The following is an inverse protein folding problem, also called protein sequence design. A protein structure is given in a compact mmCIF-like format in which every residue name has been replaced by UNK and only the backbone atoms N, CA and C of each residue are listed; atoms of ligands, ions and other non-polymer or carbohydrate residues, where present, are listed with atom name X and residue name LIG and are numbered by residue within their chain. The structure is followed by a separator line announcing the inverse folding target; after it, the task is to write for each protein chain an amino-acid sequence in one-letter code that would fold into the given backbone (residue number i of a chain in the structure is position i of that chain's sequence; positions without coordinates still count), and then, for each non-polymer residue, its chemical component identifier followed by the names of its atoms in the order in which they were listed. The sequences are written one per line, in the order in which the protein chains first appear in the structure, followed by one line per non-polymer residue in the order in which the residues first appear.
data_IF_520608674738
#
_entry.id   IF_520608674738
#
_cell.length_a   1.000
_cell.length_b   1.000
_cell.length_c   1.000
_cell.angle_alpha   90.00
_cell.angle_beta   90.00
_cell.angle_gamma   90.00
#
_symmetry.space_group_name_H-M   'P 1'
#
loop_
_entity.id
_entity.type
_entity.pdbx_description
1 polymer ?
#
# COMPACT_ATOMS: atom_id res chain seq x y z
N UNK A 1 4.33 29.51 1.28
CA UNK A 1 4.08 28.68 1.02
C UNK A 1 3.96 28.17 0.66
N UNK A 2 3.49 28.19 1.03
CA UNK A 2 3.81 27.34 0.99
C UNK A 2 3.32 26.18 0.03
N UNK A 3 2.86 26.23 0.27
CA UNK A 3 3.05 25.73 0.11
C UNK A 3 2.75 25.08 -0.52
N UNK A 4 2.75 25.34 -0.41
CA UNK A 4 2.82 24.63 -0.96
C UNK A 4 2.71 24.03 -1.43
N UNK A 5 2.84 24.28 -1.27
CA UNK A 5 3.01 23.75 -1.64
C UNK A 5 2.18 23.11 -2.23
N UNK A 6 2.65 23.26 -2.50
CA UNK A 6 2.11 22.47 -2.48
C UNK A 6 0.75 22.39 -3.11
N UNK A 7 0.27 22.57 -2.74
CA UNK A 7 -0.37 22.98 -3.12
C UNK A 7 -0.90 22.55 -4.40
N UNK A 8 -0.65 22.41 -5.50
CA UNK A 8 -1.48 22.52 -6.76
C UNK A 8 -0.82 21.18 -7.40
N UNK A 9 -0.30 20.28 -6.57
CA UNK A 9 0.13 18.72 -6.66
C UNK A 9 -0.24 17.73 -6.00
N UNK A 10 -1.31 17.63 -6.38
CA UNK A 10 -2.02 16.24 -5.29
C UNK A 10 -1.13 15.18 -5.30
N UNK A 11 -1.06 14.22 -6.30
CA UNK A 11 -0.12 13.40 -6.30
C UNK A 11 1.00 13.23 -5.58
N UNK A 12 1.58 14.19 -5.30
CA UNK A 12 2.85 14.70 -4.59
C UNK A 12 2.37 14.38 -3.05
N UNK A 13 1.58 14.70 -2.74
CA UNK A 13 0.43 15.13 -0.88
C UNK A 13 0.10 13.52 -0.55
N UNK A 14 0.80 13.63 0.37
CA UNK A 14 0.02 12.23 1.10
C UNK A 14 -0.85 12.50 1.55
N UNK A 15 -2.13 11.76 2.08
CA UNK A 15 -2.84 11.70 2.47
C UNK A 15 -2.99 11.14 3.57
N UNK A 16 -3.97 11.17 4.79
CA UNK A 16 -3.93 10.50 5.85
C UNK A 16 -5.09 9.53 5.06
N UNK A 17 -5.51 8.67 6.50
CA UNK A 17 -6.12 7.40 6.17
C UNK A 17 -7.98 7.89 6.15
N UNK A 18 -8.24 9.22 7.19
CA UNK A 18 -9.37 9.53 7.88
C UNK A 18 -9.96 9.99 6.51
N UNK A 19 -8.68 11.28 5.46
CA UNK A 19 -9.08 12.15 4.52
C UNK A 19 -9.46 10.98 3.30
N UNK A 20 -9.06 10.17 2.90
CA UNK A 20 -9.32 9.08 2.34
C UNK A 20 -10.73 8.47 2.73
N UNK A 21 -11.15 8.44 3.60
CA UNK A 21 -12.38 7.77 3.83
C UNK A 21 -13.35 8.55 3.82
N UNK A 22 -13.20 9.95 3.84
CA UNK A 22 -14.04 11.15 4.02
C UNK A 22 -13.90 11.55 2.76
N UNK A 23 -13.48 11.24 1.49
CA UNK A 23 -13.52 11.53 0.28
C UNK A 23 -14.65 10.17 -0.92
N UNK A 24 -14.17 8.92 0.03
CA UNK A 24 -15.23 7.63 -0.06
C UNK A 24 -16.19 8.25 0.32
N UNK A 25 -16.54 8.29 1.77
CA UNK A 25 -17.83 8.24 2.02
C UNK A 25 -18.79 9.56 1.29
N UNK A 26 -18.17 10.62 0.80
CA UNK A 26 -18.72 12.10 0.34
C UNK A 26 -19.66 11.32 -1.27
N UNK A 27 -18.35 10.41 -1.83
CA UNK A 27 -18.46 10.14 -3.59
C UNK A 27 -19.78 9.11 -3.20
N UNK A 28 -20.20 8.78 -2.15
CA UNK A 28 -21.21 7.98 -2.19
C UNK A 28 -22.02 8.04 -1.84
N UNK A 29 -21.96 8.52 -0.81
CA UNK A 29 -23.50 10.02 -0.47
C UNK A 29 -24.05 10.60 -1.83
N UNK A 30 -22.82 11.07 -2.84
CA UNK A 30 -23.53 12.00 -3.67
C UNK A 30 -24.13 11.30 -4.55
N UNK A 31 -23.54 10.24 -4.89
CA UNK A 31 -24.26 8.57 -6.03
C UNK A 31 -25.49 8.36 -5.59
N UNK A 32 -25.51 8.10 -3.69
CA UNK A 32 -26.93 7.55 -3.89
C UNK A 32 -27.63 9.11 -3.67
N UNK A 33 -27.65 10.55 -3.36
CA UNK A 33 -28.35 11.60 -3.54
C UNK A 33 -28.97 11.94 -4.84
N UNK A 34 -27.99 11.55 -6.03
CA UNK A 34 -28.32 11.63 -7.47
C UNK A 34 -28.70 10.69 -8.17
N UNK A 35 -28.56 9.57 -7.76
CA UNK A 35 -28.82 9.10 -8.12
C UNK A 35 -27.85 7.75 -9.54
N UNK A 36 -26.65 8.56 -9.78
CA UNK A 36 -25.73 8.41 -10.70
C UNK A 36 -24.51 8.39 -10.17
N UNK A 37 -23.72 7.56 -11.05
CA UNK A 37 -22.06 7.48 -10.55
C UNK A 37 -21.11 8.41 -11.67
N UNK A 38 -21.81 9.06 -12.79
CA UNK A 38 -21.06 9.89 -13.67
C UNK A 38 -20.57 11.34 -12.80
N UNK A 39 -19.41 11.36 -13.01
CA UNK A 39 -18.83 12.78 -12.84
C UNK A 39 -19.13 13.26 -11.04
N UNK A 40 -19.41 11.65 -9.88
CA UNK A 40 -19.44 12.12 -8.52
C UNK A 40 -17.79 12.50 -8.41
N UNK A 41 -16.81 11.42 -8.53
CA UNK A 41 -15.84 11.58 -8.10
C UNK A 41 -14.79 12.47 -8.49
N UNK A 42 -15.17 13.13 -9.48
CA UNK A 42 -14.48 14.57 -10.04
C UNK A 42 -15.15 16.03 -9.03
N UNK A 43 -16.52 15.16 -8.77
CA UNK A 43 -17.31 17.05 -8.06
C UNK A 43 -16.54 16.40 -6.86
N UNK A 44 -15.58 15.72 -5.96
CA UNK A 44 -15.96 15.72 -5.04
C UNK A 44 -14.33 15.67 -4.50
N UNK A 45 -13.16 15.63 -5.79
CA UNK A 45 -11.68 16.07 -5.74
C UNK A 45 -11.94 17.01 -5.94
N UNK A 46 -12.28 17.54 -6.80
CA UNK A 46 -12.37 19.33 -6.91
C UNK A 46 -12.88 20.04 -5.97
N UNK A 47 -14.22 19.46 -4.91
CA UNK A 47 -14.72 20.05 -3.84
C UNK A 47 -13.60 19.81 -2.83
N UNK A 48 -12.75 19.43 -2.17
CA UNK A 48 -12.10 19.05 -1.34
C UNK A 48 -10.35 19.18 -1.96
N UNK A 49 -10.26 19.52 -3.32
CA UNK A 49 -8.93 20.03 -3.73
C UNK A 49 -8.04 18.76 -3.59
N UNK A 50 -8.66 18.10 -4.02
CA UNK A 50 -7.52 16.33 -4.21
C UNK A 50 -7.32 16.06 -5.43
N UNK A 51 -6.84 14.94 -6.12
CA UNK A 51 -6.67 14.62 -7.36
C UNK A 51 -7.72 13.49 -7.42
N UNK A 52 -8.37 13.41 -8.75
CA UNK A 52 -9.45 13.37 -9.22
C UNK A 52 -8.60 11.16 -9.55
N UNK A 53 -7.81 11.57 -9.58
CA UNK A 53 -7.28 10.38 -9.83
C UNK A 53 -7.16 9.14 -8.79
N UNK A 54 -6.94 9.95 -7.43
CA UNK A 54 -6.73 9.84 -6.13
C UNK A 54 -8.45 9.57 -5.35
N UNK A 55 -8.60 10.25 -5.95
CA UNK A 55 -10.29 9.77 -5.05
C UNK A 55 -11.11 8.48 -5.93
N UNK A 56 -10.74 8.25 -6.77
CA UNK A 56 -11.22 7.61 -7.87
C UNK A 56 -10.34 6.22 -7.49
N UNK A 57 -9.16 6.29 -7.36
CA UNK A 57 -8.71 5.01 -7.02
C UNK A 57 -9.18 4.44 -5.34
N UNK A 58 -9.20 5.69 -4.24
CA UNK A 58 -9.56 5.32 -3.02
C UNK A 58 -11.32 4.48 -3.00
N UNK A 59 -11.78 4.94 -4.07
CA UNK A 59 -13.02 4.36 -4.18
C UNK A 59 -13.25 2.87 -4.21
N UNK A 60 -12.41 2.83 -5.74
CA UNK A 60 -12.03 1.31 -5.95
C UNK A 60 -11.75 0.60 -5.36
N UNK A 61 -10.67 0.92 -4.18
CA UNK A 61 -10.24 0.04 -3.26
C UNK A 61 -10.89 -0.04 -1.82
N UNK A 62 -11.73 0.80 -1.86
CA UNK A 62 -13.13 0.88 -0.81
C UNK A 62 -13.97 -0.09 -1.25
N UNK A 63 -14.05 -0.54 -2.68
CA UNK A 63 -15.52 -1.28 -3.23
C UNK A 63 -14.72 -2.84 -3.08
N UNK A 64 -13.16 -2.85 -3.75
CA UNK A 64 -12.77 -3.85 -3.46
C UNK A 64 -12.66 -4.99 -2.32
N UNK A 65 -12.27 -3.71 -1.07
CA UNK A 65 -11.78 -4.21 0.38
C UNK A 65 -13.69 -4.40 0.59
N UNK A 66 -14.49 -4.39 0.20
CA UNK A 66 -16.01 -4.40 0.78
C UNK A 66 -16.49 -5.81 0.24
N UNK A 67 -16.04 -5.90 -0.67
CA UNK A 67 -16.49 -7.26 -1.85
C UNK A 67 -16.96 -7.16 -3.25
N UNK A 68 -17.48 -5.91 -3.22
CA UNK A 68 -18.16 -5.00 -4.43
C UNK A 68 -17.36 -5.57 -5.87
N UNK A 69 -16.89 -5.80 -5.63
CA UNK A 69 -15.82 -5.69 -7.25
C UNK A 69 -14.33 -6.36 -6.53
N UNK A 70 -14.05 -7.45 -7.75
CA UNK A 70 -12.78 -8.33 -7.80
C UNK A 70 -11.86 -7.48 -7.63
N UNK A 71 -10.57 -7.78 -6.62
CA UNK A 71 -9.73 -7.50 -6.80
C UNK A 71 -8.84 -7.63 -5.40
N UNK A 72 -7.40 -7.17 -5.25
CA UNK A 72 -6.79 -7.55 -3.79
C UNK A 72 -7.03 -6.72 -3.09
N UNK A 73 -7.29 -6.81 -1.77
CA UNK A 73 -7.91 -6.03 -0.64
C UNK A 73 -6.63 -5.35 0.19
N UNK A 74 -6.91 -4.71 0.61
CA UNK A 74 -5.66 -3.47 1.49
C UNK A 74 -5.03 -4.59 2.53
N UNK A 75 -5.77 -5.09 3.02
CA UNK A 75 -5.08 -6.35 3.84
C UNK A 75 -4.40 -7.59 3.02
N UNK A 76 -4.76 -7.91 2.08
CA UNK A 76 -4.14 -8.81 1.40
C UNK A 76 -2.71 -8.51 0.69
N UNK A 77 -2.60 -6.89 0.25
CA UNK A 77 -1.76 -6.00 -0.04
C UNK A 77 -0.79 -6.03 1.29
N UNK A 78 -1.26 -6.57 2.54
CA UNK A 78 -0.59 -5.86 3.30
C UNK A 78 0.39 -7.15 3.86
N UNK A 79 -1.10 -8.03 3.94
CA UNK A 79 0.00 -9.71 4.15
C UNK A 79 0.94 -9.94 3.33
N UNK A 80 0.83 -9.51 1.89
CA UNK A 80 1.97 -9.90 1.00
C UNK A 80 3.36 -9.20 1.29
N UNK A 81 3.07 -7.44 1.91
CA UNK A 81 4.07 -6.89 1.96
C UNK A 81 5.37 -8.06 3.53
N UNK A 82 4.19 -8.05 4.05
CA UNK A 82 4.98 -8.56 5.24
C UNK A 82 5.64 -10.02 5.09
N UNK A 83 4.63 -10.86 4.21
CA UNK A 83 5.53 -11.65 3.64
C UNK A 83 6.58 -11.75 2.81
N UNK A 84 6.73 -10.71 2.26
CA UNK A 84 8.12 -10.64 1.53
C UNK A 84 9.01 -10.09 2.43
N UNK A 85 8.46 -9.68 2.98
CA UNK A 85 9.63 -9.00 5.00
C UNK A 85 10.17 -10.08 4.84
N UNK A 86 9.31 -11.02 5.79
CA UNK A 86 10.21 -12.53 6.27
C UNK A 86 10.54 -13.06 5.18
N UNK A 87 10.31 -13.21 4.28
CA UNK A 87 11.35 -13.93 2.71
C UNK A 87 12.81 -13.69 2.97
N UNK A 88 12.44 -12.26 2.88
CA UNK A 88 14.26 -11.25 2.48
C UNK A 88 15.15 -11.87 4.07
N UNK A 89 14.31 -11.46 4.93
CA UNK A 89 15.00 -12.10 6.55
C UNK A 89 15.29 -13.28 6.55
N UNK A 90 14.21 -14.44 6.13
CA UNK A 90 15.20 -15.95 6.34
C UNK A 90 16.23 -16.02 5.37
N UNK A 91 15.95 -15.78 3.93
CA UNK A 91 16.98 -16.00 2.74
C UNK A 91 18.12 -14.92 3.48
N UNK A 92 18.59 -13.97 4.18
CA UNK A 92 19.38 -13.61 4.67
C UNK A 92 19.86 -14.28 5.84
N UNK A 93 19.16 -14.99 6.65
CA UNK A 93 19.77 -15.79 8.33
C UNK A 93 20.07 -17.46 7.43
N UNK A 94 19.53 -17.48 6.39
CA UNK A 94 20.18 -18.73 5.64
C UNK A 94 21.28 -18.65 4.93
N UNK A 95 21.28 -17.61 4.45
CA UNK A 95 22.86 -17.22 3.39
C UNK A 95 23.76 -17.45 4.77
N UNK A 96 23.54 -16.76 5.85
CA UNK A 96 24.52 -16.67 6.64
C UNK A 96 24.71 -17.99 7.77
N UNK A 97 23.95 -18.61 8.08
CA UNK A 97 24.25 -19.84 8.51
C UNK A 97 24.97 -20.71 7.69
N UNK A 98 24.52 -20.51 6.32
CA UNK A 98 25.44 -21.37 5.47
C UNK A 98 26.76 -21.44 5.22
N UNK A 99 27.51 -19.88 5.47
CA UNK A 99 28.40 -19.50 5.73
C UNK A 99 29.00 -19.42 6.94
N UNK A 100 28.25 -20.20 7.71
CA UNK A 100 28.86 -19.96 8.85
C UNK A 100 29.14 -21.81 9.16
N UNK A 101 28.19 -22.77 8.65
CA UNK A 101 28.11 -23.91 8.39
C UNK A 101 29.56 -24.60 7.41
N UNK A 102 30.02 -23.91 6.69
CA UNK A 102 31.37 -23.87 5.49
C UNK A 102 32.30 -23.40 6.65
N UNK A 103 32.58 -22.67 7.03
CA UNK A 103 33.57 -22.25 8.53
C UNK A 103 33.79 -22.60 9.23
N UNK A 104 33.06 -23.50 9.89
CA UNK A 104 32.75 -24.93 10.99
C UNK A 104 33.24 -26.10 10.31
N UNK A 105 32.99 -26.33 9.38
CA UNK A 105 33.37 -27.44 8.50
C UNK A 105 34.26 -27.53 8.15
N UNK A 106 35.27 -26.44 7.51
CA UNK A 106 36.58 -26.04 7.40
C UNK A 106 37.51 -26.30 8.70
N UNK A 107 36.91 -25.78 10.06
CA UNK A 107 37.90 -25.52 10.71
C UNK A 107 37.89 -27.18 11.55
N UNK A 108 36.80 -28.19 11.20
CA UNK A 108 36.76 -29.56 11.97
C UNK A 108 37.56 -29.90 10.93
N UNK A 109 37.91 -29.80 9.52
CA UNK A 109 38.68 -30.77 8.92
C UNK A 109 40.16 -30.49 8.99
N UNK A 110 40.18 -28.96 9.13
CA UNK A 110 41.60 -28.76 9.70
C UNK A 110 42.21 -29.19 11.14
N UNK A 111 41.55 -29.29 11.75
CA UNK A 111 41.39 -30.51 12.98
C UNK A 111 41.69 -31.95 12.89
N UNK A 112 41.51 -32.35 12.18
CA UNK A 112 41.86 -33.56 11.87
C UNK A 112 43.00 -34.00 11.06
N UNK A 113 43.25 -32.82 10.16
CA UNK A 113 44.67 -32.98 9.53
C UNK A 113 46.01 -32.97 10.43
N UNK A 114 45.52 -32.90 11.35
CA UNK A 114 47.07 -32.84 12.35
C UNK A 114 47.96 -34.25 12.00
#
# INVERSE_FOLDING_TARGET
MPTDHGVGRPQSRRYSLEEKQAAVRMVRSLRAETGTMTGTVGRVAEQLGFGVESVRSWVKQADVDEGAVSGVTSEETARVKELEQENRELRRANEILRRAATFFGAELDRQQRR
#
